data_IF_279551558051
#
_entry.id   IF_279551558051
#
_cell.length_a   1.000
_cell.length_b   1.000
_cell.length_c   1.000
_cell.angle_alpha   90.00
_cell.angle_beta   90.00
_cell.angle_gamma   90.00
#
_symmetry.space_group_name_H-M   'P 1'
#
loop_
_entity.id
_entity.type
_entity.pdbx_description
1 polymer ?
#
# COMPACT_ATOMS: atom_id res chain seq x y z
N UNK A 1 -5.11 -5.17 -10.83
CA UNK A 1 -4.19 -4.14 -11.04
C UNK A 1 -2.75 -4.62 -11.16
N UNK A 2 -2.68 -5.81 -10.66
CA UNK A 2 -1.13 -6.59 -11.11
C UNK A 2 -1.69 -7.81 -12.42
N UNK A 3 -0.44 -7.52 -13.09
CA UNK A 3 -1.02 -8.24 -14.67
C UNK A 3 0.49 -8.73 -14.90
N UNK A 4 0.84 -9.75 -15.73
CA UNK A 4 2.24 -10.20 -16.09
C UNK A 4 2.82 -9.32 -16.65
N UNK A 5 3.93 -9.06 -16.36
CA UNK A 5 5.09 -8.35 -17.11
C UNK A 5 4.72 -6.55 -16.98
N UNK A 6 4.04 -6.51 -15.61
CA UNK A 6 3.06 -5.04 -15.79
C UNK A 6 3.19 -5.03 -14.32
N UNK A 7 4.61 -5.27 -13.94
CA UNK A 7 5.18 -4.67 -12.33
C UNK A 7 6.39 -4.71 -11.96
N UNK A 8 7.10 -3.87 -11.20
CA UNK A 8 8.42 -4.41 -10.85
C UNK A 8 8.93 -3.82 -9.56
N UNK A 9 10.13 -3.99 -9.05
CA UNK A 9 10.60 -2.88 -7.89
C UNK A 9 11.67 -3.50 -7.82
N UNK A 10 12.54 -2.63 -6.59
CA UNK A 10 13.56 -2.65 -6.67
C UNK A 10 14.26 -3.37 -5.32
N UNK A 11 15.43 -3.95 -5.20
CA UNK A 11 15.87 -4.75 -4.28
C UNK A 11 15.15 -4.59 -2.88
N UNK A 12 14.72 -5.50 -2.28
CA UNK A 12 13.97 -5.46 -0.74
C UNK A 12 15.18 -4.43 0.19
N UNK A 13 13.57 -3.26 0.42
CA UNK A 13 14.41 -2.10 1.10
C UNK A 13 13.48 -1.88 2.05
N UNK A 14 13.82 -0.63 3.48
CA UNK A 14 13.32 -0.44 3.75
C UNK A 14 12.26 1.29 3.31
N UNK A 15 10.85 1.23 3.84
CA UNK A 15 10.46 2.82 3.11
C UNK A 15 9.25 2.77 3.90
N UNK A 16 8.79 4.29 3.59
CA UNK A 16 7.73 4.68 4.40
C UNK A 16 6.64 4.73 3.80
N UNK A 17 5.23 4.30 4.22
CA UNK A 17 4.03 4.08 3.68
C UNK A 17 3.28 6.14 4.23
N UNK A 18 3.14 6.54 3.33
CA UNK A 18 2.24 7.58 3.69
C UNK A 18 0.77 7.48 3.13
N UNK A 19 -0.12 7.88 4.35
CA UNK A 19 -1.68 7.82 4.21
C UNK A 19 -1.95 9.08 3.36
N UNK A 20 -2.85 8.91 1.96
CA UNK A 20 -3.20 10.12 1.47
C UNK A 20 -4.88 10.32 1.60
N UNK A 21 -5.55 9.09 1.86
CA UNK A 21 -7.13 9.40 2.32
C UNK A 21 -6.93 9.11 4.25
N UNK A 22 -6.98 10.12 4.94
CA UNK A 22 -7.12 9.85 5.94
C UNK A 22 -8.61 9.92 6.62
N UNK A 23 -9.38 9.88 5.81
CA UNK A 23 -10.88 10.08 6.38
C UNK A 23 -11.06 8.96 6.40
N UNK A 24 -11.09 7.36 5.03
CA UNK A 24 -11.77 6.26 4.87
C UNK A 24 -11.38 5.71 5.91
N UNK A 25 -12.47 4.50 6.28
CA UNK A 25 -12.90 4.19 7.47
C UNK A 25 -11.51 2.99 7.95
N UNK A 26 -10.45 2.53 6.47
CA UNK A 26 -9.34 1.77 7.22
C UNK A 26 -8.58 2.94 7.69
N UNK A 27 -8.20 4.20 7.02
CA UNK A 27 -7.13 4.62 7.90
C UNK A 27 -7.62 5.59 8.46
N UNK A 28 -8.55 5.93 9.13
CA UNK A 28 -8.82 6.99 9.66
C UNK A 28 -8.68 7.00 11.70
N UNK A 29 -7.98 8.03 11.27
CA UNK A 29 -7.45 8.04 13.18
C UNK A 29 -5.69 7.45 13.29
N UNK A 30 -5.08 6.42 11.89
CA UNK A 30 -3.75 6.20 11.89
C UNK A 30 -2.75 7.90 11.79
N UNK A 31 -1.94 7.33 12.32
CA UNK A 31 -0.89 8.30 11.59
C UNK A 31 -0.53 8.71 10.12
N UNK A 32 -0.27 9.99 9.66
CA UNK A 32 0.22 10.38 8.29
C UNK A 32 1.00 9.30 7.22
N UNK A 33 1.82 9.08 8.30
CA UNK A 33 2.22 7.56 7.29
C UNK A 33 3.46 7.40 8.75
N UNK A 34 3.69 5.57 8.42
CA UNK A 34 4.26 4.59 9.32
C UNK A 34 5.73 3.76 8.54
N UNK A 35 6.50 3.21 8.97
CA UNK A 35 7.76 2.60 8.38
C UNK A 35 7.06 1.21 8.08
N UNK A 36 7.75 0.46 7.15
CA UNK A 36 7.55 -0.86 6.69
C UNK A 36 8.88 -1.21 6.17
N UNK A 37 9.26 -2.27 6.77
CA UNK A 37 10.82 -2.71 7.20
C UNK A 37 10.82 -4.24 5.77
N UNK A 38 12.02 -3.91 5.30
CA UNK A 38 12.34 -4.70 4.45
C UNK A 38 11.42 -5.36 3.64
N UNK A 39 10.71 -5.03 2.75
CA UNK A 39 9.73 -5.64 1.59
C UNK A 39 10.12 -4.93 0.28
N UNK A 40 9.04 -5.43 -0.59
CA UNK A 40 9.12 -5.27 -2.01
C UNK A 40 7.87 -3.93 -2.27
N UNK A 41 8.77 -2.99 -2.30
CA UNK A 41 7.63 -1.62 -3.11
C UNK A 41 7.58 -1.61 -4.36
N UNK A 42 6.01 -2.33 -4.70
CA UNK A 42 5.88 -2.91 -6.14
C UNK A 42 5.55 -1.24 -6.58
N UNK A 43 6.05 -1.25 -7.87
CA UNK A 43 5.72 0.18 -8.81
C UNK A 43 5.34 -0.32 -10.20
N UNK A 44 4.75 0.95 -11.06
CA UNK A 44 4.34 0.29 -12.34
C UNK A 44 3.92 -0.55 -12.55
N UNK A 45 2.72 -0.91 -11.90
CA UNK A 45 1.53 -1.36 -12.13
C UNK A 45 0.78 -1.20 -12.99
N UNK A 46 -0.12 -2.04 -13.79
CA UNK A 46 -1.23 -1.49 -14.95
C UNK A 46 -2.42 -1.36 -13.77
N UNK A 47 -3.15 -0.20 -13.49
CA UNK A 47 -4.26 0.22 -12.70
C UNK A 47 -5.52 0.24 -13.72
N UNK A 48 -6.39 -0.34 -13.28
CA UNK A 48 -7.72 0.63 -13.43
C UNK A 48 -7.46 1.89 -14.12
N UNK A 49 -8.98 2.49 -14.65
CA UNK A 49 -9.21 3.63 -15.14
C UNK A 49 -9.52 4.23 -13.53
N UNK A 50 -9.01 5.56 -13.37
CA UNK A 50 -8.65 6.37 -11.68
C UNK A 50 -9.76 6.42 -10.96
N UNK A 51 -11.03 6.16 -11.54
CA UNK A 51 -12.63 6.25 -11.12
C UNK A 51 -13.09 4.83 -10.91
N UNK A 52 -12.35 4.06 -11.01
CA UNK A 52 -12.31 2.41 -10.88
C UNK A 52 -11.30 1.96 -9.14
N UNK A 53 -10.94 2.66 -8.80
CA UNK A 53 -10.02 2.47 -7.33
C UNK A 53 -9.76 3.59 -6.51
N UNK A 54 -9.66 3.92 -5.34
CA UNK A 54 -9.35 4.50 -4.50
C UNK A 54 -8.18 4.10 -4.04
N UNK A 55 -7.06 5.34 -3.91
CA UNK A 55 -5.51 4.99 -3.52
C UNK A 55 -5.94 5.29 -1.91
N UNK A 56 -5.36 4.61 -0.58
CA UNK A 56 -5.26 5.22 0.22
C UNK A 56 -4.14 5.65 1.16
N UNK A 57 -2.81 4.63 0.51
CA UNK A 57 -1.82 5.07 0.93
C UNK A 57 -0.57 4.87 -0.37
N UNK A 58 0.23 5.56 -0.43
CA UNK A 58 1.46 5.43 -1.08
C UNK A 58 2.52 5.17 -0.49
N UNK A 59 4.43 5.06 -1.06
CA UNK A 59 5.33 5.06 -0.91
C UNK A 59 5.94 5.43 -1.91
N UNK A 60 7.20 6.39 -1.58
CA UNK A 60 8.00 6.96 -2.73
C UNK A 60 8.80 5.59 -3.27
N UNK A 61 8.90 5.30 -4.54
CA UNK A 61 10.19 4.23 -5.40
C UNK A 61 11.48 5.45 -5.66
N UNK A 62 12.38 5.13 -4.81
CA UNK A 62 13.92 6.02 -5.29
C UNK A 62 14.10 4.87 -6.64
N UNK A 63 13.88 5.60 -7.62
CA UNK A 63 14.63 5.08 -8.70
C UNK A 63 16.19 4.41 -8.89
N UNK A 64 16.82 5.22 -8.00
CA UNK A 64 18.46 4.95 -7.60
C UNK A 64 18.60 3.54 -7.33
N UNK A 65 17.52 3.15 -6.27
CA UNK A 65 17.73 1.34 -6.24
C UNK A 65 17.62 0.67 -7.14
N UNK A 66 16.91 1.11 -8.09
CA UNK A 66 17.13 -0.30 -8.98
C UNK A 66 18.74 -0.31 -9.82
N UNK A 67 19.58 0.53 -9.44
CA UNK A 67 21.00 0.45 -10.24
C UNK A 67 20.88 -0.27 -11.50
N UNK A 68 19.82 1.06 -12.53
CA UNK A 68 20.12 0.50 -14.06
C UNK A 68 19.28 -0.68 -14.21
N UNK A 69 18.91 -1.79 -13.33
CA UNK A 69 18.19 -2.59 -13.60
C UNK A 69 16.86 -2.27 -13.51
N UNK A 70 15.90 -1.88 -13.71
CA UNK A 70 14.82 -1.49 -13.71
C UNK A 70 14.01 -2.56 -14.91
N UNK A 71 13.19 -2.98 -14.97
CA UNK A 71 12.35 -3.90 -15.87
C UNK A 71 11.41 -3.39 -16.65
N UNK A 72 11.34 -1.82 -16.52
CA UNK A 72 10.22 -0.67 -16.79
C UNK A 72 11.09 0.49 -17.10
N UNK A 73 10.31 1.46 -17.71
CA UNK A 73 10.75 2.68 -17.74
C UNK A 73 10.99 3.26 -16.16
N UNK A 74 11.26 4.34 -15.84
CA UNK A 74 11.60 4.73 -14.44
C UNK A 74 11.60 6.25 -14.41
N UNK A 75 10.78 7.29 -14.98
CA UNK A 75 10.97 8.54 -14.84
C UNK A 75 11.27 9.44 -13.73
N UNK A 76 12.37 10.46 -14.15
CA UNK A 76 12.42 11.20 -13.33
C UNK A 76 13.36 10.27 -12.08
N UNK A 77 13.45 10.89 -10.76
CA UNK A 77 14.41 9.98 -9.59
C UNK A 77 13.99 9.46 -8.92
N UNK A 78 11.99 9.17 -8.91
CA UNK A 78 11.04 8.95 -8.66
C UNK A 78 9.80 8.89 -8.26
N UNK A 79 9.03 8.70 -8.19
CA UNK A 79 7.51 8.34 -7.95
C UNK A 79 6.89 7.77 -6.46
N UNK A 80 5.80 8.46 -6.37
CA UNK A 80 4.65 7.76 -5.22
C UNK A 80 3.84 6.45 -6.18
N UNK A 81 4.32 5.42 -5.05
CA UNK A 81 3.72 4.23 -5.88
C UNK A 81 2.17 3.90 -4.57
N UNK A 82 1.34 3.59 -5.24
CA UNK A 82 0.11 2.99 -4.59
C UNK A 82 0.31 1.76 -3.61
N UNK A 83 0.76 1.68 -2.33
CA UNK A 83 0.54 0.40 -1.50
C UNK A 83 -0.44 0.13 -0.88
N UNK A 84 -1.42 1.01 -0.74
CA UNK A 84 -3.18 0.37 0.28
C UNK A 84 -4.11 1.13 -0.91
N UNK A 85 -4.91 0.30 -1.71
CA UNK A 85 -5.97 1.06 -2.34
C UNK A 85 -7.03 0.01 -1.81
N UNK A 86 -8.46 0.76 -2.28
CA UNK A 86 -9.43 -0.26 -2.46
C UNK A 86 -10.58 -0.29 -3.89
N UNK A 87 -11.25 -1.36 -4.25
CA UNK A 87 -11.82 -1.38 -5.92
C UNK A 87 -13.26 -1.94 -4.73
N UNK A 88 -14.49 -1.38 -5.99
CA UNK A 88 -15.62 -1.68 -5.66
C UNK A 88 -15.66 -2.93 -6.68
N UNK A 89 -15.88 -3.99 -6.21
CA UNK A 89 -16.23 -4.72 -7.88
C UNK A 89 -17.52 -5.86 -7.33
N UNK A 90 -18.81 -5.23 -8.17
CA UNK A 90 -19.84 -5.64 -8.26
C UNK A 90 -20.78 -4.91 -6.56
N UNK A 91 -20.91 -5.90 -5.83
CA UNK A 91 -21.39 -5.36 -4.60
C UNK A 91 -20.39 -5.70 -3.14
N UNK A 92 -19.60 -6.10 -3.94
CA UNK A 92 -18.68 -6.09 -3.28
C UNK A 92 -17.20 -5.22 -2.73
N UNK A 93 -17.03 -5.20 -1.26
CA UNK A 93 -15.74 -3.97 -0.96
C UNK A 93 -14.55 -5.06 -1.29
N UNK A 94 -13.53 -4.61 -1.98
CA UNK A 94 -12.14 -5.05 -1.94
C UNK A 94 -11.01 -4.46 -1.60
N UNK A 95 -10.37 -5.27 -0.46
CA UNK A 95 -8.96 -4.04 0.24
C UNK A 95 -8.02 -4.15 -0.49
N UNK A 96 -7.09 -4.20 -0.91
CA UNK A 96 -5.82 -4.23 -1.73
C UNK A 96 -4.38 -3.76 -0.60
N UNK A 97 -3.50 -4.55 -0.73
CA UNK A 97 -2.39 -4.24 0.05
C UNK A 97 -1.65 -4.91 -1.03
N UNK A 98 -0.07 -4.00 -1.34
CA UNK A 98 0.69 -4.29 -1.63
C UNK A 98 2.57 -4.59 -0.61
N UNK A 99 1.96 -4.84 0.55
CA UNK A 99 2.32 -4.98 1.38
C UNK A 99 2.64 -6.58 1.96
N UNK A 100 3.64 -6.75 2.22
CA UNK A 100 4.03 -8.21 2.94
C UNK A 100 4.12 -9.35 2.14
N UNK A 101 5.31 -8.81 1.39
CA UNK A 101 6.12 -9.81 0.97
C UNK A 101 6.91 -11.35 1.54
N UNK A 102 6.85 -11.15 2.71
CA UNK A 102 7.45 -12.40 3.43
C UNK A 102 6.96 -12.18 5.23
N UNK A 103 6.59 -13.27 5.96
CA UNK A 103 6.66 -13.27 7.44
C UNK A 103 7.20 -12.40 7.92
N UNK A 104 8.38 -11.69 7.88
CA UNK A 104 9.14 -10.86 8.32
C UNK A 104 8.46 -9.38 8.10
N UNK A 105 8.38 -9.18 6.61
CA UNK A 105 7.78 -8.00 6.20
C UNK A 105 6.19 -7.65 7.27
N UNK A 106 5.62 -9.02 6.69
CA UNK A 106 4.26 -9.18 7.67
C UNK A 106 3.90 -8.59 9.37
N UNK A 107 5.17 -8.75 10.08
CA UNK A 107 5.32 -8.27 11.37
C UNK A 107 5.63 -6.75 11.86
N UNK A 108 5.54 -6.10 10.40
CA UNK A 108 5.36 -4.62 10.96
C UNK A 108 3.66 -4.09 11.67
N UNK A 109 3.73 -3.48 12.68
CA UNK A 109 2.69 -3.09 13.35
C UNK A 109 1.43 -2.32 11.71
N UNK A 110 2.11 -1.44 10.84
CA UNK A 110 1.47 -0.68 10.03
C UNK A 110 0.63 -2.22 8.99
N UNK A 111 1.58 -3.18 8.32
CA UNK A 111 1.13 -4.06 8.04
C UNK A 111 -0.51 -4.71 9.04
N UNK A 112 -0.02 -5.73 9.67
CA UNK A 112 -0.92 -5.78 11.24
C UNK A 112 -2.51 -4.73 11.33
N UNK A 113 -2.37 -4.01 11.50
CA UNK A 113 -2.95 -2.78 11.85
C UNK A 113 -4.33 -2.88 10.09
N UNK A 114 -3.50 -2.20 9.49
CA UNK A 114 -4.01 -2.19 8.12
C UNK A 114 -4.57 -3.15 7.66
N UNK A 115 -4.26 -4.30 7.65
CA UNK A 115 -4.29 -5.96 7.02
C UNK A 115 -5.60 -5.87 7.87
N UNK A 116 -5.84 -5.78 9.27
CA UNK A 116 -6.89 -6.52 9.73
C UNK A 116 -8.24 -5.34 9.87
N UNK A 117 -8.12 -4.05 9.60
CA UNK A 117 -8.79 -3.04 9.83
C UNK A 117 -9.19 -3.19 8.09
N UNK A 118 -8.68 -3.25 7.43
CA UNK A 118 -8.62 -3.21 5.86
C UNK A 118 -9.74 -4.64 5.59
N UNK A 119 -9.45 -6.02 6.45
CA UNK A 119 -10.42 -6.81 6.58
C UNK A 119 -11.83 -6.98 6.96
N UNK A 120 -11.70 -6.20 7.79
CA UNK A 120 -13.22 -5.68 8.81
C UNK A 120 -14.29 -4.93 7.84
N UNK A 121 -13.35 -4.29 6.93
CA UNK A 121 -13.94 -2.79 6.21
C UNK A 121 -14.27 -3.66 4.98
N UNK A 122 -13.85 -4.37 4.35
CA UNK A 122 -13.87 -5.60 3.08
C UNK A 122 -15.20 -5.99 3.48
N UNK A 123 -15.90 -6.44 4.87
CA UNK A 123 -16.92 -7.81 5.46
C UNK A 123 -18.30 -6.92 6.01
N UNK A 124 -17.46 -5.45 6.14
CA UNK A 124 -18.99 -4.98 7.05
C UNK A 124 -19.19 -3.22 6.47
N UNK A 125 -17.76 -2.47 5.90
CA UNK A 125 -18.26 -1.02 5.59
C UNK A 125 -17.56 -0.05 6.61
N UNK A 126 -17.22 -0.89 7.41
CA UNK A 126 -17.36 -0.18 8.76
C UNK A 126 -15.91 -0.89 9.23
N UNK A 127 -14.94 -0.06 10.26
CA UNK A 127 -13.95 -0.11 11.10
C UNK A 127 -14.08 0.33 12.36
N UNK A 128 -14.27 -0.89 13.41
CA UNK A 128 -14.58 -0.67 14.90
C UNK A 128 -12.90 -1.43 15.80
N UNK A 129 -12.10 -1.72 14.95
CA UNK A 129 -10.89 -2.05 15.54
C UNK A 129 -10.49 -0.72 16.24
N UNK A 130 -9.99 -0.93 17.55
CA UNK A 130 -9.07 0.00 18.21
C UNK A 130 -7.80 0.42 17.45
N UNK A 131 -7.25 1.07 17.27
CA UNK A 131 -6.05 2.03 17.12
C UNK A 131 -4.45 1.58 18.03
N UNK A 132 -3.78 0.65 17.59
CA UNK A 132 -2.71 0.88 18.59
C UNK A 132 -1.81 2.56 18.78
N UNK A 133 -1.71 2.56 20.14
CA UNK A 133 -0.57 3.86 20.81
C UNK A 133 0.08 4.40 19.52
N UNK A 134 1.14 3.54 19.20
CA UNK A 134 2.10 3.49 18.08
C UNK A 134 2.00 4.12 16.56
N UNK A 135 0.32 3.64 16.35
CA UNK A 135 -0.14 3.99 15.01
C UNK A 135 -0.99 5.75 14.74
N UNK A 136 -1.41 5.78 16.68
CA UNK A 136 -2.59 6.76 16.73
C UNK A 136 -2.08 8.26 16.17
N UNK A 137 -2.91 8.71 15.67
CA UNK A 137 -2.63 10.29 14.89
C UNK A 137 -2.38 11.28 16.57
#
# INVERSE_FOLDING_TARGET
NWRPGNGHHSARHDFKVDIKDPDHPITRGLKKSFPQVNDELYANLKWQPPDKYHVLATAWDDHSLYQGKARQPTPGPGLDQPMLWTVDYGKGHVFATALGHDPEAMKSTGFIVTLQRGAEWAATGKVTLPIPAEMAQ
#
